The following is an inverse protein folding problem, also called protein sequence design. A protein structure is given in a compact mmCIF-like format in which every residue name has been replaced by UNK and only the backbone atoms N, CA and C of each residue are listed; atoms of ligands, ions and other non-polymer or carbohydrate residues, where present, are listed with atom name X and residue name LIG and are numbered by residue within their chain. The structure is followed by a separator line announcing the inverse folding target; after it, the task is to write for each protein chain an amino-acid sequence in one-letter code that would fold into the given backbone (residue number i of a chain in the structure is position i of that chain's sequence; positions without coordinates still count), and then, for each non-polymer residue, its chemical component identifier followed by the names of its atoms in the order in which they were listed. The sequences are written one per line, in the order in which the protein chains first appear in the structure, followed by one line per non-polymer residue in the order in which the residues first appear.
data_IF_601782166202
#
_entry.id   IF_601782166202
#
_cell.length_a   1.000
_cell.length_b   1.000
_cell.length_c   1.000
_cell.angle_alpha   90.00
_cell.angle_beta   90.00
_cell.angle_gamma   90.00
#
_symmetry.space_group_name_H-M   'P 1'
#
loop_
_entity.id
_entity.type
_entity.pdbx_description
1 polymer ?
#
# COMPACT_ATOMS: atom_id res chain seq x y z
N UNK A 1 2.28 -30.41 15.48
CA UNK A 1 1.24 -29.12 16.77
C UNK A 1 0.10 -29.27 15.21
N UNK A 2 -0.77 -29.69 15.16
CA UNK A 2 -1.87 -30.55 14.74
C UNK A 2 -2.77 -28.91 14.88
N UNK A 3 -2.24 -28.24 13.50
CA UNK A 3 -3.46 -27.06 13.22
C UNK A 3 -4.82 -27.03 13.07
N UNK A 4 -5.92 -27.04 14.25
CA UNK A 4 -7.36 -27.36 14.10
C UNK A 4 -7.69 -26.43 12.25
N UNK A 5 -8.17 -27.75 11.92
CA UNK A 5 -8.95 -27.41 10.34
C UNK A 5 -9.81 -26.47 10.22
N UNK A 6 -10.53 -25.94 11.19
CA UNK A 6 -11.88 -25.27 11.64
C UNK A 6 -11.54 -23.86 11.40
N UNK A 7 -9.87 -23.12 11.66
CA UNK A 7 -10.01 -21.87 11.72
C UNK A 7 -9.03 -21.32 10.02
N UNK A 8 -10.12 -20.83 9.18
CA UNK A 8 -9.92 -20.25 8.11
C UNK A 8 -9.41 -19.07 8.08
N UNK A 9 -9.75 -17.88 8.89
CA UNK A 9 -9.51 -16.57 9.66
C UNK A 9 -9.92 -15.74 10.55
N UNK A 10 -9.64 -14.64 10.66
CA UNK A 10 -9.71 -14.16 12.08
C UNK A 10 -10.52 -14.17 12.50
N UNK A 11 -12.07 -13.23 12.06
CA UNK A 11 -13.26 -14.37 12.83
C UNK A 11 -13.51 -15.25 13.33
N UNK A 12 -12.39 -16.33 12.94
CA UNK A 12 -12.46 -17.87 13.46
C UNK A 12 -12.04 -17.88 15.02
N UNK A 13 -10.83 -16.89 14.92
CA UNK A 13 -10.02 -17.01 15.98
C UNK A 13 -10.52 -16.30 17.43
N UNK A 14 -11.30 -15.36 16.77
CA UNK A 14 -12.32 -14.55 17.96
C UNK A 14 -14.19 -15.26 18.22
N UNK A 15 -14.08 -16.00 17.43
CA UNK A 15 -15.28 -16.97 17.58
C UNK A 15 -14.75 -17.80 18.85
N UNK A 16 -13.50 -18.87 18.67
CA UNK A 16 -13.17 -19.55 19.54
C UNK A 16 -12.21 -18.97 20.39
N UNK A 17 -12.40 -17.62 20.65
CA UNK A 17 -11.93 -17.30 22.18
C UNK A 17 -13.00 -16.74 23.02
N UNK A 18 -14.09 -16.29 22.21
CA UNK A 18 -14.83 -15.01 23.13
C UNK A 18 -16.33 -15.36 22.52
N UNK A 19 -16.62 -16.51 21.37
CA UNK A 19 -17.75 -16.90 21.19
C UNK A 19 -18.06 -16.00 19.94
N UNK A 20 -19.95 -16.24 19.68
CA UNK A 20 -19.99 -15.09 18.57
C UNK A 20 -20.01 -13.76 18.89
N UNK A 21 -20.09 -13.32 20.00
CA UNK A 21 -19.40 -11.69 19.59
C UNK A 21 -18.17 -11.41 19.50
N UNK A 22 -17.19 -12.05 19.74
CA UNK A 22 -15.88 -11.75 19.44
C UNK A 22 -15.57 -12.37 17.81
N UNK A 23 -16.34 -13.39 17.50
CA UNK A 23 -16.38 -13.25 15.80
C UNK A 23 -16.95 -11.92 15.24
N UNK A 24 -18.14 -11.31 15.69
CA UNK A 24 -18.35 -10.25 15.01
C UNK A 24 -17.64 -8.98 15.36
N UNK A 25 -17.34 -8.76 16.58
CA UNK A 25 -16.40 -7.77 16.46
C UNK A 25 -14.91 -7.65 15.65
N UNK A 26 -14.34 -9.13 15.82
CA UNK A 26 -13.10 -9.10 15.27
C UNK A 26 -13.31 -9.12 13.50
N UNK A 27 -14.61 -9.48 12.72
CA UNK A 27 -15.17 -9.32 11.56
C UNK A 27 -15.47 -7.68 11.18
N UNK A 28 -16.11 -7.29 12.13
CA UNK A 28 -16.17 -5.56 11.68
C UNK A 28 -14.95 -4.46 11.76
N UNK A 29 -14.40 -5.16 12.67
CA UNK A 29 -12.58 -4.27 12.65
C UNK A 29 -11.82 -4.72 11.44
N UNK A 30 -12.07 -5.80 11.13
CA UNK A 30 -10.96 -6.33 10.08
C UNK A 30 -11.96 -5.83 9.04
N UNK A 31 -13.08 -5.74 8.80
CA UNK A 31 -14.27 -5.10 7.28
C UNK A 31 -13.71 -3.94 7.32
N UNK A 32 -13.61 -2.95 8.88
CA UNK A 32 -13.62 -1.67 8.72
C UNK A 32 -12.01 -1.02 8.10
N UNK A 33 -10.93 -1.57 8.84
CA UNK A 33 -9.37 -1.76 8.02
C UNK A 33 -9.74 -1.89 6.49
N UNK A 34 -9.92 -3.12 5.94
CA UNK A 34 -9.84 -2.99 4.92
C UNK A 34 -10.46 -1.59 3.98
N UNK A 35 -11.34 -1.32 4.24
CA UNK A 35 -12.61 -0.27 4.26
C UNK A 35 -11.87 0.96 4.06
N UNK A 36 -11.09 0.99 5.19
CA UNK A 36 -10.16 2.54 5.25
C UNK A 36 -9.00 2.02 4.27
N UNK A 37 -8.47 1.30 4.53
CA UNK A 37 -7.19 1.16 3.70
C UNK A 37 -7.20 1.33 2.18
N UNK A 38 -8.82 0.56 1.70
CA UNK A 38 -8.80 0.49 0.31
C UNK A 38 -9.20 2.33 -0.38
N UNK A 39 -9.78 2.72 0.95
CA UNK A 39 -10.56 4.12 0.50
C UNK A 39 -9.41 4.90 0.63
N UNK A 40 -8.45 5.09 1.47
CA UNK A 40 -6.79 5.42 1.60
C UNK A 40 -6.22 5.27 0.40
N UNK A 41 -5.99 4.21 -0.12
CA UNK A 41 -5.11 4.04 -1.70
C UNK A 41 -6.34 4.58 -2.83
N UNK A 42 -7.31 4.59 -3.13
CA UNK A 42 -8.69 5.37 -3.89
C UNK A 42 -7.82 6.71 -4.01
N UNK A 43 -7.76 7.28 -2.19
CA UNK A 43 -7.79 8.58 -2.60
C UNK A 43 -6.58 9.31 -3.29
N UNK A 44 -5.27 8.52 -2.24
CA UNK A 44 -4.22 8.72 -3.06
C UNK A 44 -3.60 8.52 -4.32
N UNK A 45 -4.24 7.57 -5.36
CA UNK A 45 -4.19 7.57 -6.72
C UNK A 45 -4.96 8.22 -7.61
N UNK A 46 -5.78 8.96 -6.58
CA UNK A 46 -7.12 10.24 -7.21
C UNK A 46 -5.83 11.62 -7.07
N UNK A 47 -5.44 11.86 -5.76
CA UNK A 47 -4.19 13.20 -5.70
C UNK A 47 -3.03 13.02 -6.65
N UNK A 48 -2.39 11.85 -6.70
CA UNK A 48 -1.28 11.14 -7.80
C UNK A 48 -1.34 11.80 -9.33
N UNK A 49 -2.67 11.09 -9.53
CA UNK A 49 -3.15 11.37 -10.95
C UNK A 49 -3.60 12.70 -11.42
N UNK A 50 -4.55 13.35 -10.76
CA UNK A 50 -4.56 14.86 -10.82
C UNK A 50 -3.55 15.57 -10.65
N UNK A 51 -2.54 15.49 -9.95
CA UNK A 51 -0.92 15.99 -9.91
C UNK A 51 -0.42 16.06 -11.31
N UNK A 52 -0.54 14.61 -12.32
CA UNK A 52 -0.06 14.07 -12.74
C UNK A 52 -0.45 15.06 -14.18
N UNK A 53 -1.93 15.12 -14.57
CA UNK A 53 -3.11 15.62 -14.79
C UNK A 53 -4.44 16.58 -15.26
N UNK A 54 -3.27 17.75 -14.02
CA UNK A 54 -4.20 19.18 -13.73
C UNK A 54 -5.00 19.57 -14.57
N UNK A 55 -5.12 19.84 -15.40
CA UNK A 55 -6.15 20.10 -16.48
C UNK A 55 -7.22 19.46 -17.25
N UNK A 56 -7.36 17.70 -16.76
CA UNK A 56 -8.28 16.98 -17.36
C UNK A 56 -9.17 16.98 -16.60
N UNK A 57 -9.51 18.25 -16.13
CA UNK A 57 -11.45 18.35 -15.32
C UNK A 57 -12.16 18.07 -16.49
N UNK A 58 -12.88 16.58 -16.32
CA UNK A 58 -14.29 16.65 -16.87
C UNK A 58 -15.47 18.02 -16.14
N UNK A 59 -15.94 18.50 -17.14
CA UNK A 59 -17.23 18.93 -17.49
C UNK A 59 -18.13 18.26 -17.93
N UNK A 60 -19.13 17.93 -17.28
CA UNK A 60 -20.25 17.21 -17.32
C UNK A 60 -21.44 17.89 -17.08
N UNK A 61 -21.92 19.02 -18.13
CA UNK A 61 -23.59 18.94 -18.37
C UNK A 61 -23.43 20.09 -17.32
N UNK A 62 -22.74 21.34 -17.54
CA UNK A 62 -22.52 22.59 -16.51
C UNK A 62 -22.29 22.68 -15.12
N UNK A 63 -21.67 21.26 -14.52
CA UNK A 63 -21.25 21.22 -12.92
C UNK A 63 -19.81 20.68 -13.80
N UNK A 64 -18.71 21.29 -13.09
CA UNK A 64 -17.16 21.32 -13.14
C UNK A 64 -17.11 20.24 -12.05
N UNK A 65 -16.76 19.19 -12.24
CA UNK A 65 -15.99 18.12 -11.59
C UNK A 65 -15.01 18.63 -11.27
N UNK A 66 -14.29 18.64 -9.84
CA UNK A 66 -13.09 18.57 -9.59
C UNK A 66 -11.96 17.50 -10.41
N UNK A 67 -10.90 17.40 -10.85
CA UNK A 67 -10.16 16.61 -11.38
C UNK A 67 -10.13 15.43 -10.59
N UNK A 68 -9.33 15.88 -9.00
CA UNK A 68 -9.28 14.52 -8.15
C UNK A 68 -10.49 13.76 -8.02
N UNK A 69 -12.11 14.40 -7.93
CA UNK A 69 -12.81 13.25 -7.99
C UNK A 69 -13.08 13.16 -8.98
N UNK A 70 -13.02 12.59 -10.39
CA UNK A 70 -13.36 12.18 -11.32
C UNK A 70 -12.19 10.93 -11.28
N UNK A 71 -10.62 11.45 -10.93
CA UNK A 71 -9.96 10.51 -11.20
C UNK A 71 -9.88 9.50 -10.11
N UNK A 72 -10.92 9.78 -8.76
CA UNK A 72 -10.84 8.90 -7.39
C UNK A 72 -12.53 7.57 -8.39
N UNK A 73 -13.42 8.74 -8.77
CA UNK A 73 -14.57 7.71 -9.26
C UNK A 73 -13.75 6.58 -10.07
N UNK A 74 -13.21 7.16 -11.49
CA UNK A 74 -12.23 6.66 -12.47
C UNK A 74 -11.56 5.39 -12.15
N UNK A 75 -10.58 5.44 -10.97
CA UNK A 75 -10.14 4.40 -10.87
C UNK A 75 -10.86 3.57 -9.71
N UNK A 76 -11.97 4.09 -8.67
CA UNK A 76 -12.39 2.92 -8.30
C UNK A 76 -13.33 2.00 -9.69
N UNK A 77 -14.23 2.99 -10.71
CA UNK A 77 -14.46 1.76 -11.93
C UNK A 77 -13.71 0.61 -12.13
N UNK A 78 -12.14 1.46 -12.39
CA UNK A 78 -11.12 0.43 -12.90
C UNK A 78 -11.09 -1.26 -11.93
N UNK A 79 -11.01 -0.70 -10.92
CA UNK A 79 -10.50 -1.79 -9.72
C UNK A 79 -11.81 -2.64 -9.41
N UNK A 80 -13.11 -1.89 -9.41
CA UNK A 80 -14.25 -2.83 -8.89
C UNK A 80 -14.20 -4.08 -9.77
N UNK A 81 -14.07 -4.11 -11.22
CA UNK A 81 -14.24 -5.30 -11.34
C UNK A 81 -12.80 -6.65 -11.11
N UNK A 82 -12.10 -5.89 -10.74
CA UNK A 82 -11.33 -7.08 -10.15
C UNK A 82 -11.53 -7.10 -8.20
N UNK A 83 -12.49 -6.44 -7.71
CA UNK A 83 -13.54 -7.34 -6.41
C UNK A 83 -13.94 -8.70 -6.89
N UNK A 84 -14.73 -8.01 -8.18
CA UNK A 84 -15.25 -9.45 -8.38
C UNK A 84 -14.68 -10.83 -8.94
N UNK A 85 -12.88 -10.37 -8.64
CA UNK A 85 -12.24 -11.86 -8.94
C UNK A 85 -12.06 -12.72 -8.26
N UNK A 86 -12.98 -13.90 -7.69
CA UNK A 86 -13.30 -14.70 -6.62
C UNK A 86 -11.25 -15.68 -7.07
N UNK A 87 -10.87 -15.76 -7.97
CA UNK A 87 -9.68 -16.48 -8.10
C UNK A 87 -8.25 -15.48 -7.73
N UNK A 88 -7.75 -16.35 -6.60
CA UNK A 88 -6.32 -16.55 -6.08
C UNK A 88 -5.48 -16.08 -7.10
N UNK A 89 -5.80 -16.76 -8.27
CA UNK A 89 -4.28 -17.22 -8.85
C UNK A 89 -4.43 -15.54 -9.95
N UNK A 90 -5.46 -15.28 -10.52
CA UNK A 90 -5.33 -14.07 -11.00
C UNK A 90 -5.06 -12.92 -10.19
N UNK A 91 -5.36 -12.56 -9.10
CA UNK A 91 -4.72 -11.74 -8.18
C UNK A 91 -3.14 -11.79 -8.04
N UNK A 92 -2.61 -13.40 -7.80
CA UNK A 92 -1.62 -13.31 -7.61
C UNK A 92 -0.55 -12.38 -9.49
N UNK A 93 -1.17 -12.92 -9.83
CA UNK A 93 -0.81 -12.22 -11.65
C UNK A 93 -0.62 -10.78 -11.43
N UNK A 94 -1.80 -10.43 -11.09
CA UNK A 94 -1.81 -8.44 -10.99
C UNK A 94 -0.73 -8.05 -9.85
N UNK A 95 -0.72 -9.13 -8.62
CA UNK A 95 0.28 -8.28 -7.57
C UNK A 95 1.46 -8.95 -8.30
N UNK A 96 2.16 -9.50 -8.96
CA UNK A 96 3.28 -9.64 -9.43
C UNK A 96 3.61 -8.65 -10.54
N UNK A 97 2.63 -8.51 -11.52
CA UNK A 97 2.75 -6.91 -12.51
C UNK A 97 3.16 -5.08 -11.29
N UNK A 98 2.21 -5.08 -10.00
CA UNK A 98 2.65 -4.37 -8.98
C UNK A 98 4.13 -4.44 -8.71
N UNK A 99 4.33 -5.60 -7.98
CA UNK A 99 6.11 -6.09 -7.85
C UNK A 99 7.01 -4.82 -9.25
N UNK A 100 6.68 -5.77 -9.99
CA UNK A 100 7.40 -5.48 -11.26
C UNK A 100 7.24 -3.99 -11.67
N UNK A 101 6.30 -2.96 -11.49
CA UNK A 101 5.99 -2.07 -11.99
C UNK A 101 6.66 -1.01 -10.53
N UNK A 102 6.68 -1.24 -9.24
CA UNK A 102 7.86 -0.99 -8.11
C UNK A 102 9.00 -0.48 -8.61
N UNK A 103 9.81 -2.13 -9.09
CA UNK A 103 10.70 -2.45 -9.41
C UNK A 103 10.92 -1.56 -10.42
N UNK A 104 10.54 -1.03 -11.44
CA UNK A 104 10.63 0.06 -12.51
C UNK A 104 10.83 1.00 -12.25
N UNK A 105 9.62 1.95 -11.25
CA UNK A 105 10.03 3.06 -10.65
C UNK A 105 11.05 3.04 -9.92
N UNK A 106 11.40 2.39 -8.96
CA UNK A 106 12.63 2.36 -8.26
C UNK A 106 14.20 2.57 -9.34
N UNK A 107 13.77 1.72 -10.07
CA UNK A 107 14.86 2.01 -11.12
C UNK A 107 14.89 3.07 -12.02
N UNK A 108 13.75 3.75 -12.09
CA UNK A 108 13.92 4.85 -12.73
C UNK A 108 14.37 6.23 -11.89
N UNK A 109 13.93 6.42 -10.70
CA UNK A 109 14.31 7.29 -9.77
C UNK A 109 15.59 6.90 -9.52
N UNK A 110 16.21 5.76 -9.29
CA UNK A 110 17.69 6.07 -9.52
C UNK A 110 18.46 6.53 -10.08
N UNK A 111 17.55 6.30 -11.59
CA UNK A 111 18.49 6.71 -12.83
C UNK A 111 18.13 8.13 -13.19
N UNK A 112 17.24 9.02 -12.53
CA UNK A 112 16.88 10.23 -12.81
C UNK A 112 17.93 10.73 -11.34
N UNK A 113 18.06 10.69 -10.21
CA UNK A 113 19.02 11.22 -8.97
C UNK A 113 19.84 10.80 -9.77
N UNK A 114 20.63 9.85 -10.44
CA UNK A 114 22.44 9.44 -10.71
C UNK A 114 22.45 10.24 -12.05
N UNK A 115 21.72 10.50 -12.75
CA UNK A 115 22.05 10.97 -14.45
C UNK A 115 21.22 12.25 -14.45
N UNK A 116 20.53 12.07 -14.56
CA UNK A 116 19.45 13.27 -14.88
C UNK A 116 20.06 14.86 -14.01
N UNK A 117 20.90 15.08 -13.00
CA UNK A 117 21.40 16.09 -12.65
C UNK A 117 20.80 16.60 -11.22
N UNK A 118 20.21 15.57 -10.75
CA UNK A 118 19.11 15.84 -9.24
C UNK A 118 20.45 15.81 -8.60
N UNK A 119 21.10 14.75 -8.65
CA UNK A 119 21.78 14.41 -7.77
C UNK A 119 22.03 14.11 -5.95
N UNK A 120 22.88 13.11 -5.94
CA UNK A 120 22.73 12.89 -4.35
C UNK A 120 23.27 13.38 -3.29
N UNK A 121 23.20 14.52 -3.01
CA UNK A 121 23.95 15.91 -2.54
C UNK A 121 23.22 16.17 -1.25
N UNK A 122 22.19 15.22 -0.49
CA UNK A 122 21.60 15.81 0.54
C UNK A 122 22.36 15.64 1.68
N UNK A 123 23.26 16.52 2.19
CA UNK A 123 23.79 16.76 3.50
C UNK A 123 22.79 18.09 4.32
N UNK A 124 21.50 17.13 5.06
CA UNK A 124 20.23 17.94 5.80
C UNK A 124 20.19 16.83 7.15
N UNK A 125 19.22 17.82 8.32
CA UNK A 125 19.41 17.01 9.38
C UNK A 125 18.69 16.36 9.55
N UNK A 126 19.03 14.67 10.17
CA UNK A 126 18.01 13.28 9.59
C UNK A 126 16.98 13.35 10.61
N UNK A 127 16.66 14.34 11.43
CA UNK A 127 15.40 14.11 12.08
C UNK A 127 14.41 15.67 12.67
N UNK A 128 13.63 15.80 12.05
CA UNK A 128 12.17 16.32 12.26
C UNK A 128 11.20 15.71 13.20
N UNK A 129 11.33 16.25 14.73
CA UNK A 129 10.51 15.42 15.67
C UNK A 129 9.60 15.87 15.19
N UNK A 130 8.25 17.06 14.57
CA UNK A 130 7.05 16.87 14.26
C UNK A 130 6.86 16.12 13.27
N UNK A 131 7.64 15.55 12.44
CA UNK A 131 6.99 14.77 11.57
C UNK A 131 7.02 13.11 11.95
N UNK A 132 7.46 12.80 13.40
CA UNK A 132 7.74 11.53 13.77
C UNK A 132 6.34 10.88 13.66
N UNK A 133 4.91 11.33 14.70
CA UNK A 133 4.08 10.33 14.39
C UNK A 133 3.58 9.78 13.01
N UNK A 134 3.38 11.22 12.09
CA UNK A 134 2.93 10.69 10.65
C UNK A 134 3.82 9.57 9.94
N UNK A 135 5.54 9.66 10.45
CA UNK A 135 6.50 8.21 9.98
C UNK A 135 5.84 7.11 10.36
N UNK A 136 5.63 6.91 11.74
CA UNK A 136 5.55 6.11 12.03
C UNK A 136 3.72 5.65 11.75
N UNK A 137 2.96 6.12 11.77
CA UNK A 137 1.77 5.70 10.93
C UNK A 137 2.16 5.03 9.83
N UNK A 138 2.67 5.72 9.03
CA UNK A 138 2.74 5.34 7.56
C UNK A 138 3.91 4.24 7.69
N UNK A 139 4.94 3.91 8.54
CA UNK A 139 5.53 2.55 8.30
C UNK A 139 4.68 1.45 8.54
N UNK A 140 3.79 1.40 10.20
CA UNK A 140 2.76 0.69 10.43
C UNK A 140 1.87 0.35 9.52
N UNK A 141 1.59 1.21 8.72
CA UNK A 141 0.19 1.15 7.56
C UNK A 141 1.13 0.11 6.58
N UNK A 142 2.20 0.63 6.24
CA UNK A 142 3.39 -0.41 4.67
C UNK A 142 3.54 -1.74 5.14
N UNK A 143 3.60 -2.09 6.77
CA UNK A 143 3.62 -3.41 7.04
C UNK A 143 2.68 -4.34 7.75
N UNK A 144 1.23 -3.29 7.64
CA UNK A 144 0.10 -3.98 8.07
C UNK A 144 -0.53 -4.89 6.94
N UNK A 145 -0.07 -6.52 6.94
CA UNK A 145 -0.50 -7.10 5.89
C UNK A 145 -0.98 -8.19 7.01
N UNK A 146 -1.37 -8.12 8.38
CA UNK A 146 -2.23 -9.47 9.19
C UNK A 146 -3.32 -9.36 8.58
N UNK A 147 -4.57 -8.69 8.10
CA UNK A 147 -5.73 -9.02 7.88
C UNK A 147 -5.53 -10.17 6.84
N UNK A 148 -5.02 -10.23 5.77
CA UNK A 148 -4.32 -11.17 4.50
C UNK A 148 -3.86 -12.54 4.69
N UNK A 149 -3.02 -12.93 5.74
CA UNK A 149 -1.98 -13.39 6.72
C UNK A 149 -3.29 -15.14 6.21
N UNK A 150 -4.44 -15.40 7.08
CA UNK A 150 -5.25 -16.29 6.70
C UNK A 150 -5.60 -16.93 5.24
N UNK A 151 -5.90 -15.80 4.62
CA UNK A 151 -6.53 -16.29 2.94
C UNK A 151 -5.47 -16.38 2.13
N UNK A 152 -4.06 -15.76 2.42
CA UNK A 152 -2.89 -16.01 1.93
C UNK A 152 -2.68 -17.61 2.31
N UNK A 153 -2.80 -18.23 3.50
CA UNK A 153 -2.03 -18.97 3.99
C UNK A 153 -2.61 -20.39 3.67
N UNK A 154 -4.26 -20.42 3.29
CA UNK A 154 -5.18 -21.50 2.94
C UNK A 154 -4.97 -21.54 1.70
N UNK A 155 -5.37 -20.44 0.59
CA UNK A 155 -4.94 -20.34 -0.48
C UNK A 155 -3.86 -21.05 -1.14
N UNK A 156 -2.62 -21.32 -0.29
CA UNK A 156 -1.20 -22.09 -0.82
C UNK A 156 -1.47 -23.27 -0.91
N UNK A 157 -1.01 -23.65 -2.16
CA UNK A 157 -0.97 -25.33 -2.06
C UNK A 157 -0.06 -26.13 -1.32
N UNK A 158 0.99 -25.28 -0.92
CA UNK A 158 2.09 -26.20 0.32
C UNK A 158 2.18 -24.84 1.42
N UNK A 159 1.29 -25.40 2.58
CA UNK A 159 0.79 -24.13 3.77
C UNK A 159 2.57 -24.52 4.40
N UNK A 160 3.41 -25.47 4.29
CA UNK A 160 4.57 -25.33 4.74
C UNK A 160 5.72 -24.10 4.35
N UNK A 161 5.24 -23.88 3.35
CA UNK A 161 5.92 -22.69 2.75
C UNK A 161 5.88 -21.43 2.85
N UNK A 162 5.04 -21.30 3.79
CA UNK A 162 4.20 -19.78 3.59
C UNK A 162 5.13 -19.08 5.37
N UNK A 163 6.19 -19.85 5.81
CA UNK A 163 6.67 -19.25 6.72
C UNK A 163 8.16 -18.30 5.64
N UNK A 164 8.47 -19.21 4.87
CA UNK A 164 9.47 -19.15 3.97
C UNK A 164 9.14 -17.92 2.97
N UNK A 165 7.49 -17.52 2.55
CA UNK A 165 7.28 -16.81 1.37
C UNK A 165 7.24 -15.32 2.55
N UNK A 166 6.85 -15.94 3.35
CA UNK A 166 6.72 -14.59 4.28
C UNK A 166 8.20 -13.54 4.47
N UNK A 167 8.48 -14.13 4.98
CA UNK A 167 10.11 -14.12 5.17
C UNK A 167 10.45 -13.12 4.01
N UNK A 168 10.90 -13.87 3.04
CA UNK A 168 11.43 -13.02 1.59
C UNK A 168 10.17 -12.24 1.28
N UNK A 169 9.15 -12.21 0.95
CA UNK A 169 8.24 -11.31 1.33
C UNK A 169 8.58 -9.80 1.86
N UNK A 170 8.68 -9.97 3.37
CA UNK A 170 9.04 -8.99 3.95
C UNK A 170 10.86 -8.66 4.12
N UNK A 171 11.23 -9.03 3.75
CA UNK A 171 13.10 -8.43 3.43
C UNK A 171 13.05 -8.00 1.91
N UNK A 172 12.18 -8.37 1.33
CA UNK A 172 12.13 -7.62 -0.09
C UNK A 172 11.27 -5.98 -0.34
N UNK A 173 10.27 -6.42 0.71
CA UNK A 173 9.34 -4.85 0.86
C UNK A 173 10.18 -3.95 1.80
N UNK A 174 11.32 -4.41 2.73
CA UNK A 174 11.78 -3.78 3.28
C UNK A 174 13.10 -3.01 2.61
N UNK A 175 13.74 -3.66 1.83
CA UNK A 175 14.80 -3.55 1.04
C UNK A 175 14.72 -2.48 -0.17
N UNK A 176 13.39 -2.34 -0.52
CA UNK A 176 12.88 -1.52 -1.98
C UNK A 176 12.46 -0.32 -1.16
N UNK A 177 11.79 -0.74 -0.16
CA UNK A 177 11.47 1.05 0.57
C UNK A 177 12.20 1.39 1.02
N UNK A 178 13.26 0.94 1.81
CA UNK A 178 14.77 1.19 2.17
C UNK A 178 15.41 1.98 1.22
N UNK A 179 16.08 1.79 -0.13
CA UNK A 179 16.34 2.14 -0.98
C UNK A 179 15.52 3.32 -1.42
N UNK A 180 13.67 3.22 -1.56
CA UNK A 180 13.21 4.56 -2.08
C UNK A 180 13.45 5.32 -0.69
N UNK A 181 13.38 5.11 0.39
CA UNK A 181 13.74 5.90 1.47
C UNK A 181 14.90 7.06 1.34
N UNK A 182 16.26 5.98 0.94
CA UNK A 182 17.42 6.57 0.90
C UNK A 182 17.24 7.85 -0.47
N UNK A 183 17.04 7.32 -1.47
CA UNK A 183 16.85 8.14 -2.60
C UNK A 183 16.06 9.38 -2.66
N UNK A 184 15.05 9.20 -1.98
CA UNK A 184 14.05 10.38 -2.20
C UNK A 184 15.12 11.03 -0.67
N UNK A 185 15.59 10.70 0.46
CA UNK A 185 16.03 11.71 1.39
C UNK A 185 17.38 12.16 0.87
N UNK A 186 18.09 11.74 -0.03
CA UNK A 186 19.51 11.90 -0.65
C UNK A 186 19.07 13.18 -1.72
N UNK A 187 17.49 13.09 -2.27
CA UNK A 187 17.12 14.01 -3.47
C UNK A 187 16.70 15.34 -3.16
N UNK A 188 15.57 14.87 -2.26
CA UNK A 188 14.80 15.83 -1.50
C UNK A 188 15.04 16.69 -0.35
N UNK A 189 15.80 16.38 0.33
CA UNK A 189 16.17 16.92 2.17
C UNK A 189 16.30 18.05 2.15
N UNK A 190 17.77 18.33 1.25
CA UNK A 190 18.25 19.50 1.26
C UNK A 190 16.75 21.11 0.57
N UNK A 191 16.20 20.55 -0.11
CA UNK A 191 14.67 21.55 -0.70
C UNK A 191 13.97 22.09 0.57
N UNK A 192 14.10 21.44 1.30
CA UNK A 192 13.61 21.82 2.73
C UNK A 192 14.53 22.43 3.90
N UNK A 193 15.84 22.83 3.23
CA UNK A 193 16.01 23.51 4.43
C UNK A 193 17.02 24.85 3.77
N UNK A 194 15.86 24.92 2.35
CA UNK A 194 16.06 26.44 2.11
C UNK A 194 14.69 27.09 2.09
N UNK A 195 13.31 26.68 2.50
CA UNK A 195 12.43 27.43 2.99
C UNK A 195 12.17 27.77 4.02
N UNK A 196 12.58 28.96 4.64
CA UNK A 196 12.38 29.67 5.91
C UNK A 196 10.81 30.08 5.60
N UNK A 197 10.05 29.59 6.67
CA UNK A 197 8.74 30.09 6.78
C UNK A 197 8.68 31.69 6.93
#
# INVERSE_FOLDING_TARGET
MAMDSTIRSYPDIGDRAFGAKGRALVSILMHAELYLVATGFLILEGDNLSYLFPKAGFELGGYSIDARRSFVIMVGLIILPTVWLNNMSVLSYVSAGGVAASLVLLCSILWIGEFDGIGFHGKGSFVHWNGIPTAVSLYAFCYCAHPVFPTLYTSMRDQKQFSKVLVVCFFLSTLIYGLMAISGCLMFVQKLSYTPL
#
